data_IF_758634938494
#
_entry.id   IF_758634938494
#
_cell.length_a   1.000
_cell.length_b   1.000
_cell.length_c   1.000
_cell.angle_alpha   90.00
_cell.angle_beta   90.00
_cell.angle_gamma   90.00
#
_symmetry.space_group_name_H-M   'P 1'
#
loop_
_entity.id
_entity.type
_entity.pdbx_description
1 polymer ?
#
# COMPACT_ATOMS: atom_id res chain seq x y z
N UNK A 1 4.98 -11.41 -22.19
CA UNK A 1 3.26 -11.29 -21.79
C UNK A 1 2.70 -10.17 -22.13
N UNK A 2 1.78 -9.40 -22.64
CA UNK A 2 1.11 -8.02 -22.46
C UNK A 2 1.06 -8.04 -20.69
N UNK A 3 1.95 -7.21 -20.21
CA UNK A 3 1.99 -6.84 -19.08
C UNK A 3 1.63 -5.53 -18.69
N UNK A 4 0.65 -5.25 -18.29
CA UNK A 4 -0.33 -4.11 -17.29
C UNK A 4 0.43 -3.63 -16.31
N UNK A 5 1.24 -2.71 -15.69
CA UNK A 5 2.24 -2.60 -15.44
C UNK A 5 1.55 -2.42 -13.13
N UNK A 6 0.22 -2.44 -13.41
CA UNK A 6 -0.56 -2.40 -11.83
C UNK A 6 -0.40 -3.71 -11.82
N UNK A 7 -0.48 -4.83 -12.57
CA UNK A 7 -0.64 -6.24 -12.76
C UNK A 7 0.90 -7.00 -12.46
N UNK A 8 2.09 -6.41 -12.23
CA UNK A 8 3.61 -7.02 -12.19
C UNK A 8 3.90 -6.38 -10.66
N UNK A 9 5.01 -7.67 -9.82
CA UNK A 9 5.60 -7.73 -8.88
C UNK A 9 6.40 -6.22 -9.08
N UNK A 10 6.94 -6.08 -9.95
CA UNK A 10 7.93 -4.91 -10.43
C UNK A 10 7.65 -3.59 -9.83
N UNK A 11 6.46 -3.39 -10.51
CA UNK A 11 5.61 -1.83 -10.35
C UNK A 11 5.84 -1.63 -8.67
N UNK A 12 5.31 -2.52 -8.26
CA UNK A 12 4.71 -2.47 -6.46
C UNK A 12 5.62 -2.44 -5.59
N UNK A 13 6.55 -2.87 -6.15
CA UNK A 13 8.38 -4.20 -4.96
C UNK A 13 9.13 -2.75 -5.04
N UNK A 14 9.49 -2.44 -6.86
CA UNK A 14 10.96 -1.79 -6.77
C UNK A 14 10.47 -0.20 -7.25
N UNK A 15 8.92 -0.06 -7.75
CA UNK A 15 8.66 1.30 -8.30
C UNK A 15 7.80 2.23 -7.94
N UNK A 16 7.20 1.54 -7.01
CA UNK A 16 6.17 2.32 -6.13
C UNK A 16 6.33 3.22 -5.50
N UNK A 17 6.17 4.22 -5.44
CA UNK A 17 6.25 6.14 -4.34
C UNK A 17 4.97 6.66 -4.32
N UNK A 18 4.52 6.99 -3.31
CA UNK A 18 3.31 7.50 -2.98
C UNK A 18 3.48 8.82 -4.10
N UNK A 19 3.48 9.58 -5.26
CA UNK A 19 3.27 10.55 -5.77
C UNK A 19 2.54 11.61 -5.09
N UNK A 20 2.49 13.18 -5.18
CA UNK A 20 1.78 14.66 -5.02
C UNK A 20 0.08 14.36 -5.32
N UNK A 21 -0.18 13.66 -6.28
CA UNK A 21 -1.26 13.04 -6.71
C UNK A 21 -1.91 12.49 -6.00
N UNK A 22 -1.02 11.36 -5.89
CA UNK A 22 -1.71 10.31 -4.45
C UNK A 22 -2.73 10.36 -3.50
N UNK A 23 -0.99 11.92 -2.67
CA UNK A 23 -1.67 12.26 -1.08
C UNK A 23 -3.02 12.98 -1.84
N UNK A 24 -2.83 14.13 -2.92
CA UNK A 24 -4.27 14.81 -3.17
C UNK A 24 -5.35 13.53 -3.42
N UNK A 25 -5.48 12.65 -3.77
CA UNK A 25 -6.84 11.75 -3.73
C UNK A 25 -6.98 11.24 -2.76
N UNK A 26 -6.28 10.78 -1.87
CA UNK A 26 -6.10 10.27 -0.32
C UNK A 26 -7.08 11.55 -0.01
N UNK A 27 -6.24 12.65 0.33
CA UNK A 27 -6.99 13.34 0.94
C UNK A 27 -8.83 14.21 0.33
N UNK A 28 -8.52 13.74 -0.86
CA UNK A 28 -10.05 13.98 -1.22
C UNK A 28 -11.21 12.92 -1.15
N UNK A 29 -10.51 11.72 -1.06
CA UNK A 29 -11.27 10.07 -0.65
C UNK A 29 -11.35 10.42 1.23
N UNK A 30 -10.81 11.20 1.87
CA UNK A 30 -11.09 10.74 3.64
C UNK A 30 -12.27 12.14 3.54
N UNK A 31 -11.94 13.60 2.59
CA UNK A 31 -13.10 14.31 3.02
C UNK A 31 -14.15 14.01 2.41
N UNK A 32 -14.39 13.28 1.51
CA UNK A 32 -15.60 12.27 0.90
C UNK A 32 -16.19 11.43 1.65
N UNK A 33 -15.23 11.35 1.82
CA UNK A 33 -15.93 9.91 2.92
C UNK A 33 -16.25 10.59 4.32
N UNK A 34 -15.84 11.34 4.72
CA UNK A 34 -16.26 12.14 5.96
C UNK A 34 -16.07 11.06 7.43
N UNK A 35 -15.19 10.27 7.20
CA UNK A 35 -15.06 9.27 8.09
C UNK A 35 -13.68 8.68 7.99
N UNK A 36 -12.63 8.36 9.41
CA UNK A 36 -12.18 7.94 9.23
C UNK A 36 -11.31 6.44 8.70
N UNK A 37 -10.28 6.36 8.02
CA UNK A 37 -9.98 4.95 7.11
C UNK A 37 -9.02 4.20 7.81
N UNK A 38 -9.05 2.98 7.78
CA UNK A 38 -7.58 2.14 7.97
C UNK A 38 -6.70 2.39 7.25
N UNK A 39 -5.47 2.31 7.88
CA UNK A 39 -4.50 1.92 6.59
C UNK A 39 -4.89 1.28 5.41
N UNK A 40 -5.19 -0.11 5.30
CA UNK A 40 -5.74 -0.83 4.46
C UNK A 40 -6.57 -0.28 3.29
N UNK A 41 -7.57 0.21 4.17
CA UNK A 41 -9.19 0.86 2.55
C UNK A 41 -8.19 1.97 2.60
N UNK A 42 -7.08 2.52 2.70
CA UNK A 42 -6.88 4.06 1.97
C UNK A 42 -5.86 3.30 0.69
N UNK A 43 -4.87 1.93 0.93
CA UNK A 43 -4.07 1.19 0.64
C UNK A 43 -5.39 0.53 -0.70
N UNK A 44 -5.97 0.37 -0.82
CA UNK A 44 -6.64 -0.82 -1.23
C UNK A 44 -7.54 0.26 -2.48
N UNK A 45 -7.86 1.52 -1.66
CA UNK A 45 -8.38 2.73 -2.83
C UNK A 45 -7.43 3.28 -3.88
N UNK A 46 -6.16 3.46 -3.02
CA UNK A 46 -5.07 4.08 -3.97
C UNK A 46 -4.61 3.35 -5.18
N UNK A 47 -4.64 1.58 -5.32
CA UNK A 47 -4.96 0.71 -5.96
C UNK A 47 -5.03 0.28 -7.20
N UNK A 48 -6.84 0.77 -6.22
CA UNK A 48 -7.89 0.99 -7.46
C UNK A 48 -8.21 1.81 -8.31
N UNK A 49 -7.45 2.80 -8.13
CA UNK A 49 -7.27 4.30 -8.92
C UNK A 49 -6.18 4.15 -9.58
N UNK A 50 -5.05 3.32 -9.00
CA UNK A 50 -4.27 3.12 -10.07
C UNK A 50 -4.45 2.36 -11.25
N UNK A 51 -5.40 1.23 -11.25
CA UNK A 51 -5.93 0.38 -12.38
C UNK A 51 -6.77 0.63 -12.79
N UNK A 52 -7.78 1.68 -12.33
CA UNK A 52 -8.62 2.80 -13.05
C UNK A 52 -7.86 3.44 -13.88
N UNK A 53 -7.05 3.88 -13.45
CA UNK A 53 -6.43 5.23 -14.29
C UNK A 53 -5.51 4.34 -15.80
N UNK A 54 -5.28 3.49 -14.97
CA UNK A 54 -4.15 2.42 -16.62
C UNK A 54 -5.74 1.88 -17.46
N UNK A 55 -7.03 1.24 -17.07
CA UNK A 55 -7.75 0.76 -17.74
C UNK A 55 -8.01 2.49 -18.78
N UNK A 56 -8.31 3.06 -18.06
CA UNK A 56 -8.52 4.81 -18.84
C UNK A 56 -7.58 5.04 -20.21
N UNK A 57 -6.55 4.92 -19.39
CA UNK A 57 -5.72 5.05 -20.41
C UNK A 57 -5.42 4.28 -21.62
N UNK A 58 -5.78 2.51 -21.27
CA UNK A 58 -5.71 1.62 -22.45
C UNK A 58 -6.47 1.63 -23.54
N UNK A 59 -7.93 1.98 -22.31
CA UNK A 59 -9.14 2.28 -23.41
C UNK A 59 -9.24 3.66 -24.87
N UNK A 60 -8.42 4.80 -23.85
CA UNK A 60 -8.45 5.71 -24.70
C UNK A 60 -7.34 5.48 -25.89
N UNK A 61 -6.33 4.74 -25.69
CA UNK A 61 -5.14 4.13 -26.77
C UNK A 61 -6.29 3.12 -27.96
N UNK A 62 -6.84 2.12 -27.18
CA UNK A 62 -7.58 1.25 -28.06
C UNK A 62 -8.51 2.14 -28.71
N UNK A 63 -8.75 3.25 -28.53
CA UNK A 63 -10.34 4.48 -29.39
C UNK A 63 -8.99 4.58 -30.41
N UNK A 64 -7.79 5.20 -30.19
CA UNK A 64 -7.16 5.59 -31.80
C UNK A 64 -6.82 4.88 -32.91
N UNK A 65 -7.53 3.41 -32.85
CA UNK A 65 -6.76 2.71 -34.50
C UNK A 65 -7.29 1.56 -34.11
N UNK A 66 -7.42 0.51 -35.23
CA UNK A 66 -7.83 -1.14 -34.93
C UNK A 66 -6.39 -1.93 -34.20
N UNK A 67 -6.83 -2.63 -33.35
CA UNK A 67 -6.22 -3.62 -32.60
C UNK A 67 -5.66 -4.23 -33.92
N UNK A 68 -3.88 -4.35 -33.63
CA UNK A 68 -3.20 -5.53 -34.49
C UNK A 68 -3.39 -6.58 -34.19
N UNK A 69 -3.67 -7.82 -34.64
CA UNK A 69 -3.49 -8.98 -34.83
C UNK A 69 -3.05 -9.58 -36.38
N UNK A 70 -2.19 -10.73 -36.15
CA UNK A 70 -1.39 -10.85 -37.45
C UNK A 70 -2.14 -11.80 -38.23
N UNK A 71 -3.21 -12.20 -38.06
CA UNK A 71 -4.09 -12.29 -38.86
C UNK A 71 -4.76 -12.10 -39.99
N UNK A 72 -5.47 -10.35 -39.87
CA UNK A 72 -5.94 -9.29 -40.42
C UNK A 72 -5.08 -9.06 -41.32
N UNK A 73 -5.80 -8.42 -42.60
CA UNK A 73 -5.25 -7.70 -43.54
C UNK A 73 -5.39 -6.04 -43.03
N UNK A 74 -3.98 -5.39 -43.95
CA UNK A 74 -4.14 -3.97 -43.48
C UNK A 74 -3.75 -3.64 -44.61
N UNK A 75 -4.46 -2.04 -44.82
CA UNK A 75 -4.23 -0.99 -45.95
C UNK A 75 -2.68 0.23 -45.44
N UNK A 76 -2.13 0.42 -46.33
CA UNK A 76 -1.11 2.09 -46.21
C UNK A 76 -1.69 3.33 -45.67
N UNK A 77 -2.01 3.57 -45.09
CA UNK A 77 -2.03 4.98 -44.30
C UNK A 77 -3.41 4.33 -43.07
N UNK A 78 -3.67 3.20 -42.45
CA UNK A 78 -4.22 2.63 -41.26
C UNK A 78 -3.40 2.38 -40.03
N UNK A 79 -4.42 3.68 -39.13
CA UNK A 79 -3.77 3.46 -37.58
C UNK A 79 -4.24 1.88 -36.94
N UNK A 80 -2.97 1.54 -36.39
CA UNK A 80 -3.21 0.23 -35.80
C UNK A 80 -2.62 0.72 -34.07
N UNK A 81 -2.99 -0.06 -33.22
CA UNK A 81 -2.87 -0.30 -31.71
C UNK A 81 -1.87 -1.43 -31.79
N UNK A 82 -0.85 -1.41 -31.01
CA UNK A 82 0.01 -2.54 -30.71
C UNK A 82 -0.18 -3.05 -29.27
N UNK A 83 -0.75 -4.05 -28.83
CA UNK A 83 -0.99 -4.14 -27.34
C UNK A 83 0.21 -4.76 -26.80
N UNK A 84 1.15 -5.49 -27.60
CA UNK A 84 2.64 -6.11 -27.02
C UNK A 84 3.65 -5.34 -27.33
N UNK A 85 3.09 -3.91 -27.25
CA UNK A 85 4.33 -2.89 -27.09
C UNK A 85 3.30 -1.53 -26.65
N UNK A 86 3.09 -1.97 -25.43
CA UNK A 86 2.24 -0.85 -24.38
C UNK A 86 0.98 0.06 -24.83
N UNK A 87 0.06 -0.38 -26.09
CA UNK A 87 -0.88 -0.66 -26.66
C UNK A 87 -0.29 1.09 -27.46
N UNK A 88 1.03 0.97 -28.48
CA UNK A 88 1.74 1.73 -28.91
C UNK A 88 0.89 2.17 -30.50
N UNK A 89 0.66 3.41 -30.52
CA UNK A 89 0.00 4.04 -31.43
C UNK A 89 0.48 3.83 -33.11
N UNK A 90 0.89 2.90 -33.91
CA UNK A 90 1.36 3.24 -35.50
C UNK A 90 0.69 3.17 -36.93
N UNK A 91 1.07 3.90 -37.65
CA UNK A 91 0.98 4.16 -39.01
C UNK A 91 1.40 3.13 -39.77
N UNK A 92 0.67 2.73 -40.62
CA UNK A 92 1.22 1.61 -41.97
C UNK A 92 1.64 2.59 -42.96
N UNK A 93 3.03 2.24 -43.71
CA UNK A 93 3.57 3.06 -44.41
C UNK A 93 3.81 2.23 -45.58
N UNK A 94 4.27 1.20 -45.60
CA UNK A 94 4.07 -0.39 -46.80
C UNK A 94 3.69 -1.25 -46.42
N UNK A 95 3.20 -1.81 -47.42
CA UNK A 95 2.77 -3.14 -47.26
C UNK A 95 3.58 -4.18 -48.53
N UNK A 96 3.98 -5.29 -48.22
CA UNK A 96 5.05 -6.43 -48.68
C UNK A 96 4.60 -7.39 -48.95
N UNK A 97 4.89 -8.90 -49.61
CA UNK A 97 4.58 -10.46 -49.99
C UNK A 97 5.69 -10.82 -48.83
N UNK A 98 5.56 -11.28 -47.98
CA UNK A 98 6.27 -12.01 -47.37
C UNK A 98 6.60 -13.37 -47.34
N UNK A 99 7.86 -14.23 -47.75
CA UNK A 99 7.57 -15.63 -48.54
C UNK A 99 9.03 -16.52 -46.88
N UNK A 100 7.70 -17.58 -46.31
CA UNK A 100 8.49 -18.43 -45.09
C UNK A 100 8.38 -19.58 -45.68
N UNK A 101 9.09 -20.02 -45.87
CA UNK A 101 8.66 -21.40 -45.89
C UNK A 101 8.25 -22.47 -44.91
N UNK A 102 8.25 -22.07 -43.42
CA UNK A 102 7.78 -22.61 -43.01
C UNK A 102 5.83 -22.36 -42.49
N UNK A 103 5.41 -20.81 -42.74
CA UNK A 103 4.43 -20.15 -42.62
C UNK A 103 3.76 -20.22 -43.94
N UNK A 104 4.31 -20.11 -44.99
CA UNK A 104 3.50 -20.09 -46.60
C UNK A 104 3.70 -18.71 -46.69
N UNK A 105 2.36 -18.15 -47.21
CA UNK A 105 2.19 -16.75 -47.94
C UNK A 105 1.54 -16.42 -46.83
N UNK A 106 2.35 -14.97 -46.29
CA UNK A 106 1.73 -13.72 -45.73
C UNK A 106 2.28 -12.12 -46.05
N UNK A 107 1.64 -11.58 -45.80
CA UNK A 107 2.11 -10.03 -45.80
C UNK A 107 3.18 -9.13 -44.67
N UNK A 108 3.97 -8.52 -45.09
CA UNK A 108 4.84 -7.74 -44.44
C UNK A 108 4.17 -5.85 -44.27
N UNK A 109 4.03 -5.51 -42.98
CA UNK A 109 3.53 -4.15 -43.05
C UNK A 109 4.68 -3.86 -41.92
N UNK A 110 4.82 -2.31 -42.42
CA UNK A 110 5.76 -1.11 -42.24
C UNK A 110 4.39 -0.57 -41.17
N UNK A 111 5.20 -0.21 -39.98
CA UNK A 111 4.37 0.42 -39.20
C UNK A 111 5.24 1.44 -38.76
N UNK A 112 4.90 2.99 -38.55
CA UNK A 112 6.09 4.01 -37.85
C UNK A 112 4.94 4.04 -37.19
N UNK A 113 5.60 4.34 -35.64
CA UNK A 113 5.43 4.63 -34.23
C UNK A 113 5.02 6.27 -34.57
N UNK A 114 3.82 7.09 -33.48
CA UNK A 114 4.15 8.12 -33.35
C UNK A 114 4.94 8.74 -32.65
N UNK A 115 5.23 8.33 -31.47
CA UNK A 115 6.58 9.04 -30.41
C UNK A 115 7.67 8.13 -30.57
N UNK A 116 8.09 7.49 -32.00
CA UNK A 116 9.71 7.40 -32.49
C UNK A 116 9.72 7.57 -34.07
N UNK A 117 10.33 7.55 -34.72
CA UNK A 117 10.63 7.64 -36.15
C UNK A 117 11.25 6.69 -36.73
N UNK A 118 10.93 5.23 -35.35
CA UNK A 118 11.38 4.40 -35.84
C UNK A 118 9.98 3.36 -36.69
N UNK A 119 11.01 3.06 -37.92
CA UNK A 119 9.91 1.73 -38.72
C UNK A 119 10.10 0.66 -37.92
N UNK A 120 8.88 -0.17 -37.74
CA UNK A 120 8.84 -1.84 -37.38
C UNK A 120 8.10 -2.23 -38.53
N UNK A 121 8.95 -3.77 -38.73
CA UNK A 121 8.23 -4.79 -39.45
C UNK A 121 7.18 -5.44 -39.08
N UNK A 122 6.07 -5.97 -39.10
CA UNK A 122 5.00 -7.19 -38.67
C UNK A 122 4.21 -7.91 -39.60
N UNK A 123 3.78 -8.57 -39.25
CA UNK A 123 3.14 -9.67 -40.40
C UNK A 123 1.66 -9.75 -40.59
N UNK A 124 1.10 -9.58 -41.52
CA UNK A 124 -0.40 -9.67 -42.07
C UNK A 124 -0.79 -10.73 -42.55
N UNK A 125 -2.06 -10.84 -42.59
CA UNK A 125 -3.17 -12.36 -43.11
C UNK A 125 -1.99 -13.72 -42.59
N UNK A 126 -1.38 -13.77 -41.16
CA UNK A 126 -0.69 -14.85 -41.13
C UNK A 126 -1.72 -16.15 -40.74
N UNK A 127 -1.47 -17.33 -41.29
CA UNK A 127 -2.22 -18.55 -41.57
C UNK A 127 -2.39 -19.12 -40.17
N UNK A 128 -0.94 -19.11 -39.82
CA UNK A 128 -0.72 -19.97 -38.53
C UNK A 128 -1.33 -19.20 -37.17
N UNK A 129 -1.07 -20.11 -36.36
CA UNK A 129 -2.02 -19.76 -35.10
C UNK A 129 -0.83 -18.79 -34.42
N UNK A 130 -1.43 -17.67 -33.94
CA UNK A 130 0.03 -16.86 -32.90
C UNK A 130 -1.32 -16.50 -31.80
N UNK A 131 -0.26 -16.02 -30.88
CA UNK A 131 -0.92 -15.83 -29.37
C UNK A 131 -1.78 -14.30 -29.64
N UNK A 132 -1.06 -13.36 -30.19
CA UNK A 132 -1.70 -12.42 -30.32
C UNK A 132 -3.39 -12.43 -31.19
N UNK A 133 -3.73 -13.45 -32.03
CA UNK A 133 -4.86 -13.48 -32.17
C UNK A 133 -5.98 -14.20 -31.92
N UNK A 134 -5.59 -14.58 -30.21
CA UNK A 134 -6.93 -14.92 -29.26
C UNK A 134 -7.28 -13.65 -28.22
N UNK A 135 -6.52 -12.82 -28.52
CA UNK A 135 -6.70 -12.01 -27.45
C UNK A 135 -7.46 -10.75 -28.25
N UNK A 136 -9.01 -10.47 -27.70
CA UNK A 136 -9.42 -9.12 -28.10
C UNK A 136 -9.67 -7.79 -27.16
N UNK A 137 -9.71 -6.87 -27.61
CA UNK A 137 -9.90 -5.79 -27.37
C UNK A 137 -10.45 -5.74 -25.61
N UNK A 138 -11.62 -6.29 -25.46
CA UNK A 138 -11.91 -6.58 -24.28
C UNK A 138 -11.58 -7.24 -23.70
N UNK A 139 -10.62 -8.37 -23.88
CA UNK A 139 -9.88 -9.54 -23.15
C UNK A 139 -9.05 -8.49 -22.57
N UNK A 140 -8.27 -7.51 -22.70
CA UNK A 140 -7.34 -6.88 -22.36
C UNK A 140 -8.26 -6.61 -20.54
N UNK A 141 -9.53 -6.26 -20.76
CA UNK A 141 -10.20 -5.13 -19.87
C UNK A 141 -10.83 -6.31 -18.73
N UNK A 142 -10.41 -7.47 -19.32
CA UNK A 142 -11.62 -8.70 -18.55
C UNK A 142 -11.09 -8.87 -17.10
N UNK A 143 -12.09 -8.29 -16.00
CA UNK A 143 -11.48 -8.26 -15.02
C UNK A 143 -11.31 -9.83 -14.36
N UNK A 144 -11.74 -11.26 -15.31
CA UNK A 144 -11.28 -12.23 -14.93
C UNK A 144 -10.22 -12.96 -14.91
N UNK A 145 -9.33 -12.28 -15.61
CA UNK A 145 -8.17 -12.27 -15.82
C UNK A 145 -7.20 -11.19 -15.20
N UNK A 146 -7.82 -10.76 -14.44
CA UNK A 146 -6.23 -9.70 -13.74
C UNK A 146 -6.86 -10.06 -12.26
N UNK A 147 -5.61 -9.58 -11.86
CA UNK A 147 -5.56 -9.52 -9.88
C UNK A 147 -6.68 -8.26 -9.74
N UNK A 148 -7.24 -8.59 -8.43
CA UNK A 148 -8.40 -7.89 -7.99
C UNK A 148 -7.34 -6.73 -7.07
N UNK A 149 -7.69 -5.10 -7.19
CA UNK A 149 -6.87 -4.32 -5.79
C UNK A 149 -7.20 -4.88 -4.83
N UNK A 150 -7.89 -5.85 -4.24
CA UNK A 150 -7.78 -6.60 -3.02
C UNK A 150 -6.71 -7.57 -3.04
N UNK A 151 -6.61 -8.30 -4.25
CA UNK A 151 -5.71 -9.26 -4.59
C UNK A 151 -4.36 -8.82 -4.60
N UNK A 152 -4.03 -7.84 -5.19
CA UNK A 152 -2.94 -7.06 -5.10
C UNK A 152 -2.14 -6.52 -3.93
N UNK A 153 -3.46 -5.70 -3.12
CA UNK A 153 -3.35 -5.32 -1.66
C UNK A 153 -2.42 -6.75 -1.08
N UNK A 154 -3.02 -7.94 -1.13
CA UNK A 154 -2.85 -9.33 -0.21
C UNK A 154 -1.11 -9.51 -0.34
N UNK A 155 -0.69 -9.20 -2.14
CA UNK A 155 0.65 -9.60 -2.46
C UNK A 155 2.19 -8.90 -2.20
N UNK A 156 1.66 -7.48 -2.09
CA UNK A 156 2.29 -6.53 -1.93
C UNK A 156 2.08 -5.74 -0.28
N UNK A 157 1.28 -5.90 0.31
CA UNK A 157 0.98 -5.24 1.52
C UNK A 157 2.27 -4.72 2.31
N UNK A 158 3.36 -4.98 2.49
CA UNK A 158 4.10 -4.50 3.30
C UNK A 158 4.83 -3.31 2.63
N UNK A 159 5.12 -3.17 1.18
CA UNK A 159 5.77 -2.31 0.38
C UNK A 159 5.25 -1.23 0.00
N UNK A 160 3.30 -1.38 -0.04
CA UNK A 160 2.50 -0.29 -0.32
C UNK A 160 1.60 0.35 1.52
N UNK A 161 1.93 -0.40 2.31
CA UNK A 161 1.79 0.26 3.23
C UNK A 161 2.69 1.14 3.83
N UNK A 162 4.17 0.42 4.03
CA UNK A 162 5.14 1.23 3.85
C UNK A 162 5.81 2.36 3.43
N UNK A 163 4.96 2.75 1.68
CA UNK A 163 5.27 3.66 0.90
C UNK A 163 4.25 4.67 1.48
N UNK A 164 3.10 4.24 1.37
CA UNK A 164 1.57 5.12 2.06
C UNK A 164 1.81 5.94 3.23
N UNK A 165 2.61 5.14 4.19
CA UNK A 165 2.85 5.49 5.89
C UNK A 165 3.93 6.49 5.87
N UNK A 166 4.88 6.20 5.28
CA UNK A 166 5.85 7.30 4.91
C UNK A 166 5.31 8.65 4.32
N UNK A 167 4.44 8.48 3.09
CA UNK A 167 3.77 9.37 2.67
C UNK A 167 2.79 10.32 3.56
N UNK A 168 2.24 9.81 4.43
CA UNK A 168 1.04 10.28 5.57
C UNK A 168 2.38 10.73 6.40
N UNK A 169 2.84 10.35 6.85
CA UNK A 169 3.42 10.42 8.34
C UNK A 169 5.19 11.92 8.11
N UNK A 170 5.81 11.39 6.57
CA UNK A 170 6.85 12.27 5.89
C UNK A 170 7.04 13.34 5.31
N UNK A 171 5.77 13.42 4.60
CA UNK A 171 5.56 14.01 3.30
C UNK A 171 5.29 16.16 3.63
N UNK A 172 5.41 16.71 2.95
CA UNK A 172 4.90 18.20 3.47
C UNK A 172 3.59 18.31 3.57
N UNK A 173 2.80 17.11 3.40
CA UNK A 173 1.45 17.38 3.56
C UNK A 173 1.27 16.57 5.01
N UNK A 174 2.12 15.97 6.01
CA UNK A 174 1.74 15.04 6.67
C UNK A 174 1.22 16.16 8.02
N UNK A 175 1.09 17.46 8.08
CA UNK A 175 0.60 18.20 8.82
C UNK A 175 -1.26 17.96 8.48
N UNK A 176 -1.53 17.84 7.46
CA UNK A 176 -2.98 17.70 7.01
C UNK A 176 -3.91 16.18 7.60
N UNK A 177 -2.72 15.34 7.94
CA UNK A 177 -3.45 14.09 8.35
C UNK A 177 -3.08 13.88 9.79
N UNK A 178 -4.01 12.97 10.40
CA UNK A 178 -3.88 12.87 11.85
C UNK A 178 -4.15 10.65 11.84
N UNK A 179 -3.44 10.23 12.43
CA UNK A 179 -3.59 8.83 13.08
C UNK A 179 -4.26 9.04 14.02
N UNK A 180 -4.92 7.58 14.34
CA UNK A 180 -5.77 7.53 15.75
C UNK A 180 -5.90 5.90 15.73
N UNK A 181 -5.36 5.15 16.29
CA UNK A 181 -5.72 3.76 16.79
C UNK A 181 -6.06 2.92 15.54
N UNK A 182 -4.88 3.30 14.59
CA UNK A 182 -4.90 2.38 13.16
C UNK A 182 -5.69 3.11 12.22
N UNK A 183 -6.29 4.33 12.45
CA UNK A 183 -7.25 4.87 11.47
C UNK A 183 -6.59 6.58 11.10
N UNK A 184 -6.93 6.82 10.27
CA UNK A 184 -6.32 8.28 9.41
C UNK A 184 -7.96 9.13 9.14
N UNK A 185 -7.08 9.91 9.22
CA UNK A 185 -8.26 11.26 8.95
C UNK A 185 -7.45 12.28 8.52
N UNK A 186 -8.28 13.36 8.10
CA UNK A 186 -7.64 14.92 7.91
C UNK A 186 -8.02 15.74 9.51
N UNK A 187 -6.97 16.29 9.78
CA UNK A 187 -6.86 17.58 10.81
C UNK A 187 -7.81 18.26 10.83
N UNK A 188 -8.27 18.79 9.85
CA UNK A 188 -9.44 20.14 10.21
C UNK A 188 -11.10 19.08 10.56
N UNK A 189 -10.80 17.96 9.81
CA UNK A 189 -12.03 16.99 10.30
C UNK A 189 -12.02 16.76 11.77
N UNK A 190 -10.88 17.14 12.54
CA UNK A 190 -11.55 16.88 14.18
C UNK A 190 -12.49 17.91 14.81
N UNK A 191 -12.98 17.35 15.69
CA UNK A 191 -14.06 18.14 16.03
C UNK A 191 -13.21 18.86 17.43
N UNK A 192 -13.26 20.02 17.83
CA UNK A 192 -12.13 20.86 19.00
C UNK A 192 -12.90 19.85 20.17
N UNK A 193 -11.87 19.27 20.70
CA UNK A 193 -12.11 19.09 22.31
C UNK A 193 -11.39 19.88 23.43
N UNK A 194 -11.89 20.74 23.77
CA UNK A 194 -11.59 21.89 24.79
C UNK A 194 -10.67 21.10 25.99
N UNK A 195 -9.87 21.68 26.65
CA UNK A 195 -9.80 20.86 27.59
C UNK A 195 -11.26 20.90 29.01
N UNK A 196 -12.26 21.07 29.08
CA UNK A 196 -13.17 21.43 29.45
C UNK A 196 -13.79 19.74 29.59
N UNK A 197 -13.87 19.73 28.12
CA UNK A 197 -14.31 18.06 28.53
C UNK A 197 -13.21 17.48 28.83
N UNK A 198 -11.66 17.42 28.55
CA UNK A 198 -11.34 16.45 29.25
C UNK A 198 -11.25 16.51 30.66
N UNK A 199 -11.54 17.13 31.23
CA UNK A 199 -11.88 17.41 32.70
C UNK A 199 -13.06 16.60 33.25
N UNK A 200 -14.11 16.39 32.44
CA UNK A 200 -15.37 15.76 32.28
C UNK A 200 -15.38 14.39 32.19
N UNK A 201 -14.28 13.79 31.76
CA UNK A 201 -13.58 12.54 31.22
C UNK A 201 -12.82 12.05 32.07
N UNK A 202 -11.63 13.06 32.98
CA UNK A 202 -10.97 12.75 34.08
C UNK A 202 -12.37 12.22 35.16
N UNK A 203 -12.96 13.39 35.60
CA UNK A 203 -14.43 12.88 36.36
C UNK A 203 -14.92 11.42 36.57
N UNK A 204 -15.29 11.33 35.12
CA UNK A 204 -15.99 10.13 34.66
C UNK A 204 -14.73 9.19 35.16
N UNK A 205 -13.64 8.78 34.94
CA UNK A 205 -13.32 7.23 34.83
C UNK A 205 -12.48 7.76 36.37
N UNK A 206 -12.65 8.70 37.20
CA UNK A 206 -12.30 9.10 38.76
C UNK A 206 -13.25 8.02 39.57
N UNK A 207 -14.26 8.62 39.48
CA UNK A 207 -15.52 8.03 39.72
C UNK A 207 -15.87 6.81 39.75
N UNK A 208 -15.88 6.56 38.22
CA UNK A 208 -15.74 4.83 37.62
C UNK A 208 -15.36 3.90 38.24
N UNK A 209 -13.88 4.54 38.73
CA UNK A 209 -12.52 3.34 39.73
C UNK A 209 -12.06 2.28 38.28
N UNK A 210 -12.58 2.77 37.16
CA UNK A 210 -12.26 1.53 35.73
C UNK A 210 -12.17 2.52 34.54
N UNK A 211 -11.08 1.69 33.74
CA UNK A 211 -11.15 1.68 32.53
C UNK A 211 -12.63 2.01 31.83
N UNK A 212 -12.78 3.09 30.90
CA UNK A 212 -14.03 3.54 30.36
C UNK A 212 -13.47 3.56 28.95
N UNK A 213 -14.80 3.09 28.04
CA UNK A 213 -15.03 3.23 26.62
C UNK A 213 -14.89 4.31 26.04
N UNK A 214 -14.54 4.79 24.74
CA UNK A 214 -14.82 6.57 24.44
C UNK A 214 -16.29 6.49 24.24
N UNK A 215 -17.15 5.88 23.90
CA UNK A 215 -18.29 5.59 23.84
C UNK A 215 -19.30 6.20 25.08
N UNK A 216 -18.27 5.39 26.13
CA UNK A 216 -19.36 5.94 27.54
C UNK A 216 -18.53 7.14 28.18
N UNK A 217 -17.82 7.52 27.94
CA UNK A 217 -17.30 8.92 27.65
C UNK A 217 -18.04 10.40 27.10
N UNK A 218 -18.59 9.63 26.14
CA UNK A 218 -18.89 10.75 25.28
C UNK A 218 -20.41 10.80 26.11
N UNK A 219 -21.15 9.61 26.63
CA UNK A 219 -22.73 10.08 26.57
C UNK A 219 -22.92 11.09 27.77
N UNK A 220 -21.64 11.31 28.35
CA UNK A 220 -21.99 12.57 29.35
C UNK A 220 -20.94 13.96 28.74
N UNK A 221 -20.85 13.91 27.43
CA UNK A 221 -20.06 15.72 26.43
C UNK A 221 -21.13 15.94 25.78
N UNK A 222 -21.60 16.61 25.70
CA UNK A 222 -22.17 17.65 25.04
C UNK A 222 -21.70 18.19 23.34
N UNK A 223 -20.80 17.05 22.78
CA UNK A 223 -20.18 17.25 21.26
C UNK A 223 -21.08 17.63 20.76
N UNK A 224 -20.18 18.15 19.71
CA UNK A 224 -21.69 19.15 18.38
C UNK A 224 -22.23 17.60 17.53
N UNK A 225 -23.70 17.66 18.07
CA UNK A 225 -24.31 16.24 17.21
C UNK A 225 -24.37 16.26 15.50
N UNK A 226 -23.91 17.44 14.78
CA UNK A 226 -23.71 17.55 13.43
C UNK A 226 -22.56 16.51 13.04
N UNK A 227 -21.65 16.23 13.76
CA UNK A 227 -20.61 15.33 13.44
C UNK A 227 -21.08 14.04 13.88
N UNK A 228 -20.26 13.42 12.13
CA UNK A 228 -20.31 11.89 12.72
C UNK A 228 -19.69 11.28 13.70
N UNK A 229 -20.63 9.72 14.13
CA UNK A 229 -20.26 9.57 15.81
C UNK A 229 -19.12 8.88 15.51
N UNK A 230 -18.31 8.27 13.90
CA UNK A 230 -16.88 7.55 13.98
C UNK A 230 -15.91 9.15 14.23
N UNK A 231 -16.23 10.16 13.32
CA UNK A 231 -15.08 11.95 13.94
C UNK A 231 -15.11 11.97 15.43
N UNK A 232 -16.43 12.04 16.18
CA UNK A 232 -16.16 12.40 17.08
C UNK A 232 -15.66 11.74 17.95
N UNK A 233 -15.45 10.20 17.58
CA UNK A 233 -14.99 9.38 18.75
C UNK A 233 -13.34 9.32 18.31
N UNK A 234 -12.96 9.15 17.10
CA UNK A 234 -11.67 9.81 16.49
C UNK A 234 -11.22 10.77 17.46
N UNK A 235 -11.58 11.98 17.43
CA UNK A 235 -11.37 13.27 17.91
C UNK A 235 -11.76 12.80 19.58
N UNK A 236 -11.98 12.57 20.07
CA UNK A 236 -11.82 12.70 21.60
C UNK A 236 -10.54 11.63 21.96
N UNK A 237 -10.87 10.45 20.70
CA UNK A 237 -9.42 9.39 21.42
C UNK A 237 -8.02 9.98 20.80
N UNK A 238 -7.83 11.19 20.05
CA UNK A 238 -7.35 12.36 19.36
C UNK A 238 -6.85 13.11 21.15
N UNK A 239 -8.15 13.58 21.54
CA UNK A 239 -7.66 14.34 22.34
C UNK A 239 -7.24 13.94 23.85
N UNK A 240 -7.23 13.03 23.88
CA UNK A 240 -7.06 11.98 24.84
C UNK A 240 -5.65 11.56 25.13
N UNK A 241 -5.16 11.35 23.99
CA UNK A 241 -3.54 10.28 23.86
C UNK A 241 -2.86 11.49 23.82
N UNK A 242 -3.24 12.69 23.51
CA UNK A 242 -2.09 14.40 23.61
C UNK A 242 -2.42 14.75 25.14
N UNK A 243 -3.08 14.17 25.91
CA UNK A 243 -2.77 14.51 27.12
C UNK A 243 -2.71 13.58 28.14
N UNK A 244 -1.46 13.94 28.72
CA UNK A 244 -0.78 13.39 29.48
C UNK A 244 -1.28 12.70 31.18
N UNK A 245 -2.24 12.93 31.85
CA UNK A 245 -3.22 12.26 32.98
C UNK A 245 -3.79 11.08 32.03
N UNK A 246 -4.07 10.58 30.93
CA UNK A 246 -4.64 10.17 30.74
C UNK A 246 -3.54 8.61 29.86
N UNK A 247 -3.71 7.27 30.02
CA UNK A 247 -3.30 6.54 29.41
C UNK A 247 -4.50 5.68 29.28
N UNK A 248 -3.86 4.86 28.09
CA UNK A 248 -4.51 3.85 26.75
C UNK A 248 -4.19 2.41 27.14
N UNK A 249 -5.47 1.86 28.05
CA UNK A 249 -5.46 0.46 28.50
C UNK A 249 -5.63 -0.68 27.68
N UNK A 250 -5.32 -1.66 27.37
CA UNK A 250 -6.31 -2.68 26.75
C UNK A 250 -7.04 -3.76 27.82
N UNK A 251 -8.47 -4.48 27.43
CA UNK A 251 -9.00 -4.53 28.35
C UNK A 251 -10.21 -5.78 26.85
N UNK A 252 -8.70 -6.76 26.92
CA UNK A 252 -9.03 -7.97 26.10
C UNK A 252 -8.63 -7.23 24.61
N UNK A 253 -9.94 -7.69 23.54
CA UNK A 253 -9.14 -6.67 22.49
C UNK A 253 -9.74 -4.97 21.98
N UNK A 254 -10.76 -5.05 23.20
CA UNK A 254 -10.90 -3.65 23.55
C UNK A 254 -9.91 -2.31 24.00
N UNK A 255 -9.41 -1.04 23.40
CA UNK A 255 -9.09 -0.03 23.83
C UNK A 255 -9.54 0.80 24.38
N UNK A 256 -9.42 1.46 26.10
CA UNK A 256 -10.51 2.28 26.85
C UNK A 256 -8.90 2.92 27.49
N UNK A 257 -9.56 3.65 27.98
CA UNK A 257 -8.57 4.84 28.36
C UNK A 257 -8.88 4.81 30.37
N UNK A 258 -7.93 5.25 30.86
CA UNK A 258 -7.96 5.39 32.17
C UNK A 258 -6.99 6.32 32.74
N UNK A 259 -6.76 6.60 34.24
CA UNK A 259 -5.94 7.60 34.23
C UNK A 259 -4.57 7.22 34.88
N UNK A 260 -3.85 7.59 34.59
CA UNK A 260 -2.63 7.40 34.92
C UNK A 260 -1.81 7.35 36.29
N UNK A 261 -2.52 8.18 36.92
CA UNK A 261 -2.55 8.54 38.98
C UNK A 261 -2.90 7.40 39.42
N UNK A 262 -3.93 6.78 38.94
CA UNK A 262 -4.45 5.74 39.24
C UNK A 262 -3.98 4.36 39.56
N UNK A 263 -3.36 4.30 38.15
CA UNK A 263 -2.62 3.13 38.20
C UNK A 263 -1.68 2.56 39.55
N UNK A 264 -1.03 1.29 39.13
CA UNK A 264 -0.99 1.11 40.42
C UNK A 264 1.27 0.98 39.62
N UNK A 265 1.64 1.63 40.65
CA UNK A 265 3.03 2.28 40.61
C UNK A 265 4.09 1.36 39.69
N UNK A 266 3.77 0.04 40.04
CA UNK A 266 4.39 -1.33 39.40
C UNK A 266 3.89 -1.27 37.63
N UNK A 267 2.83 -0.46 37.19
CA UNK A 267 2.67 -0.31 35.99
C UNK A 267 2.81 0.73 34.94
N UNK A 268 3.55 1.76 35.82
CA UNK A 268 4.23 3.00 35.55
C UNK A 268 5.29 2.66 35.25
N UNK A 269 6.41 1.85 36.14
CA UNK A 269 7.49 1.99 36.30
C UNK A 269 8.20 0.00 36.10
N UNK A 270 8.74 0.07 35.52
CA UNK A 270 9.09 -1.57 35.30
C UNK A 270 9.44 -1.99 37.07
N UNK A 271 8.89 -3.06 37.24
CA UNK A 271 9.69 -3.72 38.56
C UNK A 271 11.05 -3.76 38.67
N UNK A 272 12.00 -3.65 39.65
CA UNK A 272 12.96 -3.64 40.05
C UNK A 272 13.78 -5.37 39.54
N UNK A 273 12.76 -6.18 39.85
CA UNK A 273 13.33 -7.45 39.74
C UNK A 273 13.28 -7.84 37.88
N UNK A 274 12.06 -7.05 37.30
CA UNK A 274 12.61 -6.74 35.93
C UNK A 274 13.32 -6.17 35.39
N UNK A 275 14.09 -5.26 35.91
CA UNK A 275 14.98 -4.30 34.93
C UNK A 275 16.05 -5.19 34.88
N UNK A 276 16.58 -5.50 33.68
CA UNK A 276 17.56 -6.49 33.25
C UNK A 276 19.29 -5.76 34.18
N UNK A 277 20.05 -7.09 34.64
CA UNK A 277 20.94 -6.56 35.11
C UNK A 277 22.07 -6.52 33.87
N UNK A 278 22.58 -5.82 33.58
CA UNK A 278 23.53 -5.88 32.25
C UNK A 278 25.04 -6.10 32.98
N UNK A 279 25.35 -7.33 33.17
CA UNK A 279 26.97 -7.10 33.38
C UNK A 279 28.09 -6.41 32.86
N UNK A 280 28.80 -5.12 32.72
CA UNK A 280 30.00 -4.99 31.90
C UNK A 280 30.85 -5.92 32.42
N UNK A 281 31.27 -6.25 30.87
CA UNK A 281 31.92 -7.58 30.32
C UNK A 281 32.84 -7.24 29.31
N UNK A 282 34.34 -7.80 29.17
CA UNK A 282 35.15 -7.07 27.91
C UNK A 282 34.78 -8.82 27.28
N UNK A 283 33.85 -7.85 25.83
CA UNK A 283 33.67 -8.78 24.80
C UNK A 283 35.06 -8.77 24.01
N UNK A 284 35.68 -8.61 24.32
CA UNK A 284 37.16 -9.32 23.48
C UNK A 284 37.62 -10.57 24.18
N UNK A 285 37.10 -10.86 25.42
CA UNK A 285 37.70 -12.11 25.95
C UNK A 285 36.59 -13.39 25.53
N UNK A 286 35.41 -13.10 24.69
CA UNK A 286 34.81 -14.24 24.38
C UNK A 286 35.39 -14.81 22.88
N UNK A 287 35.69 -16.31 22.93
CA UNK A 287 35.64 -16.89 21.99
C UNK A 287 34.96 -16.71 20.81
N UNK A 288 35.26 -17.37 19.77
CA UNK A 288 34.72 -17.32 18.44
C UNK A 288 33.34 -18.42 18.57
N UNK A 289 33.20 -19.15 19.47
CA UNK A 289 32.53 -19.88 19.85
C UNK A 289 31.25 -19.13 20.69
N UNK A 290 32.18 -18.29 21.61
CA UNK A 290 30.49 -17.78 22.29
C UNK A 290 30.35 -16.22 21.60
N UNK A 291 30.83 -15.76 21.16
CA UNK A 291 30.45 -14.78 20.26
C UNK A 291 29.15 -15.37 19.15
N UNK A 292 29.81 -16.43 18.70
CA UNK A 292 28.33 -17.28 17.90
C UNK A 292 27.24 -17.59 18.24
N UNK A 293 27.35 -17.90 19.76
CA UNK A 293 26.42 -18.09 20.87
C UNK A 293 25.31 -16.65 21.40
N UNK A 294 26.50 -15.27 21.76
CA UNK A 294 25.60 -14.47 22.30
C UNK A 294 25.16 -14.16 20.76
N UNK A 295 25.34 -14.13 19.50
CA UNK A 295 24.44 -13.73 17.99
C UNK A 295 22.99 -14.52 17.61
N UNK A 296 23.28 -16.02 18.64
CA UNK A 296 22.30 -16.95 18.19
C UNK A 296 20.90 -16.49 19.25
N UNK A 297 21.40 -15.98 20.23
CA UNK A 297 20.61 -15.45 21.98
C UNK A 297 20.17 -13.60 21.45
N UNK A 298 20.51 -13.22 20.73
CA UNK A 298 20.61 -11.70 20.35
C UNK A 298 19.06 -11.58 20.96
N UNK A 299 18.75 -10.56 21.94
CA UNK A 299 17.60 -10.50 22.85
C UNK A 299 16.98 -8.69 22.16
N UNK A 300 16.11 -8.23 22.84
CA UNK A 300 16.11 -6.63 23.33
C UNK A 300 17.09 -5.95 23.63
N UNK A 301 18.10 -6.77 24.73
CA UNK A 301 18.70 -6.23 25.16
C UNK A 301 20.16 -6.12 25.37
N UNK A 302 20.33 -7.14 23.61
CA UNK A 302 21.66 -7.52 23.65
C UNK A 302 23.05 -6.42 22.97
N UNK A 303 23.96 -6.44 22.96
CA UNK A 303 25.07 -5.53 22.53
C UNK A 303 25.65 -5.94 21.04
N UNK A 304 24.31 -6.76 20.80
CA UNK A 304 24.47 -6.66 19.04
C UNK A 304 24.09 -5.37 18.58
N UNK A 305 25.06 -4.42 17.56
CA UNK A 305 24.71 -3.37 17.62
C UNK A 305 23.75 -3.47 15.88
N UNK A 306 22.86 -4.71 15.97
CA UNK A 306 22.26 -4.99 14.87
C UNK A 306 20.62 -4.35 14.66
N UNK A 307 20.47 -3.16 15.33
CA UNK A 307 19.36 -2.48 15.66
C UNK A 307 19.25 -1.46 14.05
N UNK A 308 19.28 -2.22 13.06
CA UNK A 308 18.82 -2.15 11.86
C UNK A 308 19.85 -2.41 10.94
N UNK A 309 18.44 -3.38 9.89
CA UNK A 309 19.02 -4.41 8.95
C UNK A 309 19.21 -5.65 9.08
N UNK A 310 18.71 -6.84 8.83
CA UNK A 310 18.83 -7.98 8.75
C UNK A 310 19.71 -8.24 7.38
N UNK A 311 20.52 -8.94 7.58
CA UNK A 311 21.27 -8.94 6.08
C UNK A 311 20.92 -10.80 5.87
N UNK A 312 20.00 -10.54 4.72
CA UNK A 312 19.15 -11.83 4.52
C UNK A 312 20.53 -12.53 3.85
N UNK A 313 21.12 -13.76 4.61
CA UNK A 313 21.07 -15.06 4.00
C UNK A 313 21.59 -16.07 5.12
N UNK A 314 20.72 -16.79 5.54
CA UNK A 314 21.40 -17.90 6.66
C UNK A 314 20.88 -19.36 5.44
N UNK A 315 22.56 -19.93 5.46
CA UNK A 315 22.29 -21.12 4.93
C UNK A 315 21.83 -22.08 5.33
N UNK A 316 20.44 -22.45 4.81
CA UNK A 316 20.13 -23.46 5.59
C UNK A 316 20.52 -25.31 5.10
N UNK A 317 21.00 -25.78 6.39
CA UNK A 317 21.20 -27.30 6.39
C UNK A 317 20.02 -28.21 6.52
N UNK A 318 19.49 -29.22 5.35
CA UNK A 318 18.47 -30.27 5.39
C UNK A 318 18.95 -31.52 6.12
N UNK A 319 18.44 -31.95 7.36
CA UNK A 319 18.83 -33.16 7.52
C UNK A 319 18.09 -34.39 7.35
N UNK A 320 18.34 -34.98 6.37
CA UNK A 320 17.15 -36.05 6.09
C UNK A 320 17.25 -37.37 6.92
N UNK A 321 16.21 -37.92 8.06
CA UNK A 321 16.33 -39.12 8.90
C UNK A 321 15.98 -39.61 8.01
N UNK A 322 16.21 -41.10 7.76
CA UNK A 322 16.49 -42.69 7.18
C UNK A 322 15.45 -43.80 8.40
#
# INVERSE_FOLDING_TARGET
>A
MLQRQTQTATFWRDQFEVAPDDLDFTYNLLLDAQAPRTLSDLSIALISEYVRKEDAKIQSELSKGELYQPRNHYEVGQKLVFPAMDFAVAEIVEVRTGQNPEHGEFKVISAKFADSDRVREFAAELASSHQLNNVNGDDFLSEDALLSPEEIYTLYQDEIDESILYALEESERSEDFVEVNGNWMLKDMLVDVHVGYLNIAEALIEVAGKPLGVKELMAELDLDANVSEAMQVLSMNHALSQDDRFDQVNVGAEKKWFLKRLEPADALEAPIILRPTQPIYNRALLSVELLQVEWELDDEWGESSLSSELPAIVPSTSLTLT
#
